data_IF_761274386017
#
_entry.id   IF_761274386017
#
_cell.length_a   1.000
_cell.length_b   1.000
_cell.length_c   1.000
_cell.angle_alpha   90.00
_cell.angle_beta   90.00
_cell.angle_gamma   90.00
#
_symmetry.space_group_name_H-M   'P 1'
#
loop_
_entity.id
_entity.type
_entity.pdbx_description
1 polymer ?
#
# COMPACT_ATOMS: atom_id res chain seq x y z
N UNK A 1 14.67 20.31 -22.59
CA UNK A 1 15.27 19.23 -21.44
C UNK A 1 14.51 19.41 -20.44
N UNK A 2 13.78 18.27 -20.24
CA UNK A 2 12.82 18.12 -19.08
C UNK A 2 13.69 17.90 -18.00
N UNK A 3 13.54 18.46 -16.75
CA UNK A 3 13.82 18.42 -15.82
C UNK A 3 13.66 17.54 -15.24
N UNK A 4 14.19 16.31 -14.75
CA UNK A 4 13.26 15.26 -13.89
C UNK A 4 13.15 15.57 -12.24
N UNK A 5 11.48 15.50 -12.72
CA UNK A 5 10.88 16.39 -11.16
C UNK A 5 11.59 15.30 -9.86
N UNK A 6 11.81 13.92 -9.93
CA UNK A 6 11.81 13.02 -9.21
C UNK A 6 13.21 12.29 -9.29
N UNK A 7 14.30 12.39 -8.14
CA UNK A 7 15.17 11.91 -7.70
C UNK A 7 15.83 10.89 -6.65
N UNK A 8 16.74 9.98 -6.98
CA UNK A 8 17.00 9.30 -5.82
C UNK A 8 18.44 9.76 -4.78
N UNK A 9 18.65 10.02 -3.58
CA UNK A 9 19.86 10.91 -3.08
C UNK A 9 20.95 9.62 -3.17
N UNK A 10 21.93 9.88 -3.71
CA UNK A 10 23.14 9.30 -3.71
C UNK A 10 23.62 8.82 -2.33
N UNK A 11 23.25 9.60 -1.68
CA UNK A 11 24.22 9.22 -0.09
C UNK A 11 23.38 8.80 0.43
N UNK A 12 21.99 8.76 0.46
CA UNK A 12 21.28 7.74 1.40
C UNK A 12 20.26 7.31 0.73
N UNK A 13 20.12 6.90 -0.81
CA UNK A 13 19.02 6.26 -1.04
C UNK A 13 17.54 6.36 -1.14
N UNK A 14 17.33 7.69 -0.47
CA UNK A 14 16.01 8.16 -0.03
C UNK A 14 15.41 8.90 -1.36
N UNK A 15 14.31 8.90 -1.92
CA UNK A 15 13.83 9.41 -2.86
C UNK A 15 13.47 10.83 -2.66
N UNK A 16 13.89 11.49 -3.42
CA UNK A 16 13.38 13.21 -3.47
C UNK A 16 12.50 13.70 -4.49
N UNK A 17 11.47 14.42 -4.22
CA UNK A 17 10.91 15.06 -5.44
C UNK A 17 10.94 16.75 -5.12
N UNK A 18 11.41 17.50 -6.35
CA UNK A 18 11.32 18.36 -6.37
C UNK A 18 10.25 19.08 -6.32
N UNK A 19 10.43 20.10 -5.13
CA UNK A 19 8.88 21.04 -4.59
C UNK A 19 9.29 22.24 -5.82
N UNK A 20 8.32 21.94 -6.76
CA UNK A 20 8.47 23.92 -8.00
C UNK A 20 7.68 25.08 -6.83
N UNK A 21 6.97 24.35 -6.00
CA UNK A 21 6.44 25.55 -4.92
C UNK A 21 7.06 26.33 -4.16
N UNK A 22 8.96 25.61 -3.69
CA UNK A 22 9.70 26.29 -3.08
C UNK A 22 10.80 25.98 -3.62
N UNK A 23 11.44 25.65 -4.90
CA UNK A 23 12.59 25.59 -5.72
C UNK A 23 13.42 24.59 -4.82
N UNK A 24 13.00 23.56 -3.79
CA UNK A 24 13.82 22.58 -3.08
C UNK A 24 13.36 21.29 -3.50
N UNK A 25 14.40 20.03 -3.20
CA UNK A 25 14.11 18.95 -2.87
C UNK A 25 14.03 18.33 -1.76
N UNK A 26 12.82 17.68 -1.46
CA UNK A 26 12.08 17.11 -0.42
C UNK A 26 12.55 15.50 -0.49
N UNK A 27 12.35 14.98 0.42
CA UNK A 27 12.31 13.58 0.69
C UNK A 27 10.50 13.58 0.25
N UNK A 28 10.48 12.17 -0.47
CA UNK A 28 9.06 11.71 -0.92
C UNK A 28 7.87 12.11 0.04
N UNK A 29 8.16 11.91 1.32
CA UNK A 29 7.05 12.01 2.62
C UNK A 29 7.12 13.49 3.08
N UNK A 30 7.93 14.24 2.81
CA UNK A 30 8.10 15.53 2.85
C UNK A 30 7.37 16.39 1.91
N UNK A 31 6.99 15.97 0.80
CA UNK A 31 7.10 16.72 -0.56
C UNK A 31 5.57 17.12 -1.08
N UNK A 32 5.34 17.95 -1.49
CA UNK A 32 3.76 17.88 -2.12
C UNK A 32 3.32 16.88 -3.48
N UNK A 33 4.73 16.75 -3.86
CA UNK A 33 4.59 15.63 -5.25
C UNK A 33 4.07 14.33 -4.67
N UNK A 34 3.97 13.98 -4.20
CA UNK A 34 3.34 12.54 -3.41
C UNK A 34 1.77 12.73 -3.47
N UNK A 35 1.57 14.44 -3.55
CA UNK A 35 0.12 14.46 -3.49
C UNK A 35 -1.15 14.10 -4.61
N UNK A 36 -0.32 13.20 -5.42
CA UNK A 36 -0.58 12.81 -6.84
C UNK A 36 -1.01 11.24 -6.86
N UNK A 37 -0.03 10.54 -5.97
CA UNK A 37 0.28 9.13 -5.75
C UNK A 37 -0.57 8.28 -4.38
N UNK A 38 -1.47 7.60 -4.76
CA UNK A 38 -2.18 6.73 -3.54
C UNK A 38 -1.57 4.73 -4.22
N UNK A 39 -1.68 4.20 -3.25
CA UNK A 39 -0.79 2.69 -3.43
C UNK A 39 -2.50 2.21 -3.65
N UNK A 40 -2.69 0.98 -3.98
CA UNK A 40 -3.30 -0.07 -4.15
C UNK A 40 -3.12 -1.42 -4.23
N UNK A 41 -4.18 -2.36 -3.73
CA UNK A 41 -3.37 -3.46 -4.29
C UNK A 41 -4.12 -4.32 -5.50
N UNK A 42 -3.81 -4.46 -6.13
CA UNK A 42 -3.70 -5.37 -7.66
C UNK A 42 -5.07 -6.35 -6.94
N UNK A 43 -5.41 -6.71 -5.76
CA UNK A 43 -6.90 -7.40 -5.46
C UNK A 43 -7.92 -6.45 -5.66
N UNK A 44 -7.78 -5.34 -5.25
CA UNK A 44 -9.00 -4.15 -5.44
C UNK A 44 -9.16 -3.92 -6.56
N UNK A 45 -8.21 -3.85 -7.60
CA UNK A 45 -8.08 -3.63 -8.92
C UNK A 45 -8.37 -4.83 -9.90
N UNK A 46 -8.57 -6.09 -9.31
CA UNK A 46 -8.96 -7.47 -9.93
C UNK A 46 -10.24 -7.58 -9.28
N UNK A 47 -10.78 -7.41 -9.20
CA UNK A 47 -12.35 -7.46 -9.06
C UNK A 47 -12.21 -7.16 -10.67
N UNK A 48 -12.16 -8.13 -11.65
CA UNK A 48 -12.33 -8.80 -12.94
C UNK A 48 -13.08 -7.63 -13.86
N UNK A 49 -12.24 -7.50 -14.76
CA UNK A 49 -11.85 -6.55 -16.14
C UNK A 49 -13.24 -5.89 -16.32
N UNK A 50 -14.22 -5.77 -15.19
CA UNK A 50 -15.22 -4.51 -15.08
C UNK A 50 -15.63 -3.37 -14.33
N UNK A 51 -13.85 -3.32 -13.60
CA UNK A 51 -13.54 -2.14 -12.87
C UNK A 51 -12.36 -1.59 -13.48
N UNK A 52 -12.22 -1.23 -15.18
CA UNK A 52 -11.07 -0.80 -15.26
C UNK A 52 -11.71 0.53 -15.83
N UNK A 53 -12.72 0.93 -15.14
CA UNK A 53 -13.18 2.24 -16.04
C UNK A 53 -12.92 2.89 -15.08
N UNK A 54 -11.60 3.60 -15.22
CA UNK A 54 -11.02 4.93 -14.53
C UNK A 54 -12.10 5.70 -14.23
N UNK A 55 -13.01 6.45 -15.18
CA UNK A 55 -13.58 7.55 -15.03
C UNK A 55 -14.77 7.10 -14.01
N UNK A 56 -15.10 5.97 -13.29
CA UNK A 56 -16.08 5.35 -12.37
C UNK A 56 -15.39 4.84 -11.15
N UNK A 57 -14.30 5.29 -11.06
CA UNK A 57 -13.45 5.58 -9.74
C UNK A 57 -12.73 6.87 -8.64
N UNK A 58 -12.91 6.87 -7.78
CA UNK A 58 -12.90 7.82 -6.54
C UNK A 58 -11.73 7.49 -5.79
N UNK A 59 -11.15 8.40 -5.29
CA UNK A 59 -9.88 8.18 -4.64
C UNK A 59 -10.54 8.90 -3.45
N UNK A 60 -11.04 8.63 -2.07
CA UNK A 60 -11.61 9.47 -0.46
C UNK A 60 -10.19 10.27 0.08
N UNK A 61 -10.13 11.32 0.68
CA UNK A 61 -9.03 11.58 1.93
C UNK A 61 -9.71 12.43 2.64
N UNK A 62 -9.03 12.66 3.39
CA UNK A 62 -9.23 14.12 4.46
C UNK A 62 -10.20 13.21 5.72
N UNK A 63 -10.89 12.47 5.66
CA UNK A 63 -12.19 12.03 6.76
C UNK A 63 -11.96 10.74 6.84
N UNK A 64 -12.12 10.38 8.18
CA UNK A 64 -12.46 8.94 9.26
C UNK A 64 -14.08 8.54 8.72
N UNK A 65 -14.43 9.28 8.85
CA UNK A 65 -16.21 8.57 8.28
C UNK A 65 -16.49 8.49 6.66
N UNK A 66 -16.85 7.44 6.36
CA UNK A 66 -17.07 7.23 4.89
C UNK A 66 -18.32 8.42 4.46
N UNK A 67 -19.18 8.37 5.33
CA UNK A 67 -20.29 9.69 4.90
C UNK A 67 -19.52 10.99 5.43
N UNK A 68 -18.82 11.02 5.43
CA UNK A 68 -17.94 12.51 6.18
C UNK A 68 -18.35 13.82 4.99
N UNK A 69 -19.27 14.64 5.19
CA UNK A 69 -19.03 15.58 3.50
C UNK A 69 -17.89 16.00 3.84
N UNK A 70 -17.44 16.16 4.66
CA UNK A 70 -15.79 17.46 4.37
C UNK A 70 -14.67 16.10 4.36
N UNK A 71 -14.87 15.51 3.61
CA UNK A 71 -13.45 14.18 2.96
C UNK A 71 -13.52 14.75 1.73
N UNK A 72 -12.03 15.49 0.93
CA UNK A 72 -12.33 15.81 -0.96
C UNK A 72 -12.53 14.13 -1.76
N UNK A 73 -12.97 14.01 -2.30
CA UNK A 73 -12.77 12.78 -3.31
C UNK A 73 -12.40 13.44 -4.99
N UNK A 74 -11.40 12.88 -5.30
CA UNK A 74 -10.72 13.24 -6.63
C UNK A 74 -10.83 12.18 -7.49
N UNK A 75 -10.72 12.29 -9.06
CA UNK A 75 -10.82 10.94 -10.04
C UNK A 75 -9.71 10.77 -10.14
N UNK A 76 -9.35 9.45 -11.01
CA UNK A 76 -7.97 8.73 -11.42
C UNK A 76 -7.85 9.01 -12.40
N UNK A 77 -6.54 9.02 -13.08
CA UNK A 77 -5.91 9.45 -14.20
C UNK A 77 -5.75 8.37 -14.57
N UNK A 78 -4.49 7.45 -14.02
CA UNK A 78 -4.08 6.22 -14.52
C UNK A 78 -3.71 5.51 -13.39
N UNK A 79 -3.68 4.29 -13.60
CA UNK A 79 -3.49 2.82 -12.77
C UNK A 79 -2.23 2.10 -12.90
N UNK A 80 -1.40 2.28 -12.54
CA UNK A 80 -0.09 0.93 -12.78
C UNK A 80 -0.18 0.28 -11.89
N UNK A 81 -0.60 -0.89 -12.63
CA UNK A 81 -0.15 -2.07 -11.84
C UNK A 81 0.84 -3.29 -12.26
N UNK A 82 1.51 -4.06 -11.22
CA UNK A 82 2.50 -4.96 -11.43
C UNK A 82 2.36 -5.80 -12.56
N UNK A 83 3.07 -6.21 -13.62
CA UNK A 83 2.66 -6.76 -14.40
C UNK A 83 2.99 -9.03 -14.49
N UNK A 84 3.72 -8.40 -13.82
CA UNK A 84 3.90 -9.90 -12.82
C UNK A 84 2.90 -10.13 -11.79
N UNK A 85 1.67 -9.89 -11.23
CA UNK A 85 0.66 -10.06 -10.78
C UNK A 85 0.11 -11.09 -11.70
N UNK A 86 -0.03 -12.13 -11.35
CA UNK A 86 -0.81 -13.08 -12.41
C UNK A 86 -1.92 -13.38 -12.48
N UNK A 87 -2.79 -13.13 -11.22
CA UNK A 87 -4.22 -13.02 -11.32
C UNK A 87 -5.06 -12.15 -12.18
N UNK A 88 -4.51 -10.64 -12.86
CA UNK A 88 -4.76 -9.72 -13.66
C UNK A 88 -5.18 -10.43 -15.08
N UNK A 89 -3.97 -11.58 -15.16
CA UNK A 89 -4.10 -12.19 -16.54
C UNK A 89 -5.16 -13.57 -16.53
N UNK A 90 -4.86 -13.98 -15.69
CA UNK A 90 -5.36 -15.34 -15.63
C UNK A 90 -5.76 -15.35 -13.76
N UNK A 91 -7.28 -14.99 -14.18
CA UNK A 91 -7.81 -15.04 -12.64
C UNK A 91 -8.08 -16.39 -12.04
N UNK A 92 -7.55 -17.43 -12.66
CA UNK A 92 -7.63 -18.66 -12.13
C UNK A 92 -6.38 -18.88 -10.88
N UNK A 93 -5.42 -18.19 -11.35
CA UNK A 93 -4.08 -18.24 -10.63
C UNK A 93 -3.88 -17.96 -9.35
N UNK A 94 -3.99 -18.89 -8.23
CA UNK A 94 -3.64 -18.54 -7.18
C UNK A 94 -1.78 -17.84 -6.45
N UNK A 95 -1.50 -17.36 -7.64
CA UNK A 95 -0.04 -16.96 -7.46
C UNK A 95 -0.21 -15.86 -7.17
N UNK A 96 -0.69 -15.15 -5.88
CA UNK A 96 -0.67 -13.49 -5.26
C UNK A 96 0.36 -12.87 -5.10
N UNK A 97 1.56 -13.28 -5.55
CA UNK A 97 2.91 -12.70 -5.54
C UNK A 97 2.88 -11.11 -6.52
N UNK A 98 3.43 -10.16 -6.22
CA UNK A 98 3.30 -9.16 -6.94
C UNK A 98 1.92 -8.16 -6.70
N UNK A 99 1.03 -8.30 -5.55
CA UNK A 99 0.11 -7.76 -5.55
C UNK A 99 0.28 -5.77 -5.32
N UNK A 100 0.56 -5.53 -6.31
CA UNK A 100 0.78 -3.77 -6.25
C UNK A 100 0.31 -3.15 -7.06
N UNK A 101 0.18 -1.68 -7.22
CA UNK A 101 -0.22 -1.06 -7.84
C UNK A 101 -0.26 0.46 -7.30
N UNK A 102 -0.08 1.19 -8.32
CA UNK A 102 0.02 2.86 -8.09
C UNK A 102 -1.40 3.00 -8.65
N UNK A 103 -1.48 4.63 -7.91
CA UNK A 103 -3.19 5.16 -8.69
C UNK A 103 -2.27 6.46 -8.67
N UNK A 104 -2.43 7.19 -10.04
CA UNK A 104 -2.46 9.03 -10.10
C UNK A 104 -3.73 9.29 -10.16
N UNK A 105 -3.90 10.43 -9.30
CA UNK A 105 -4.91 11.03 -9.15
C UNK A 105 -4.62 12.00 -10.35
N UNK A 106 -6.25 12.10 -11.23
CA UNK A 106 -6.28 13.45 -11.69
C UNK A 106 -5.83 14.66 -11.27
N UNK A 107 -5.97 15.17 -10.57
CA UNK A 107 -5.45 16.60 -9.62
C UNK A 107 -4.83 15.98 -8.02
N UNK A 108 -3.46 16.93 -7.72
CA UNK A 108 -2.69 16.58 -6.44
C UNK A 108 -3.95 17.02 -5.59
N UNK A 109 -4.34 16.09 -3.91
CA UNK A 109 -4.62 16.31 -2.93
C UNK A 109 -3.96 17.46 -2.56
N UNK A 110 -5.02 19.07 -1.53
CA UNK A 110 -3.70 19.73 -0.71
C UNK A 110 -3.24 18.72 0.42
N UNK A 111 -2.13 18.84 0.91
CA UNK A 111 -1.18 18.30 2.01
C UNK A 111 -1.96 19.47 3.41
N UNK A 112 -2.59 18.97 3.99
CA UNK A 112 -3.27 19.21 5.42
C UNK A 112 -2.72 18.47 6.61
N UNK A 113 -3.07 18.72 7.67
CA UNK A 113 -3.35 18.23 9.14
C UNK A 113 -3.46 16.65 9.13
N UNK A 114 -4.86 16.68 7.78
CA UNK A 114 -5.76 15.25 7.80
C UNK A 114 -5.16 14.43 6.58
N UNK A 115 -4.34 15.43 5.65
CA UNK A 115 -3.66 14.78 4.25
C UNK A 115 -2.17 14.70 4.62
N UNK A 116 -1.56 13.46 4.67
CA UNK A 116 -0.04 13.60 4.88
C UNK A 116 0.30 12.07 3.85
N UNK A 117 1.15 12.08 3.01
CA UNK A 117 2.10 11.40 2.64
C UNK A 117 2.65 10.28 3.90
N UNK A 118 2.13 8.95 3.47
CA UNK A 118 3.54 7.97 4.17
C UNK A 118 4.52 7.79 3.61
N UNK A 119 6.07 7.77 4.47
CA UNK A 119 7.31 7.43 3.92
C UNK A 119 7.26 6.00 3.39
N UNK A 120 8.17 5.46 2.53
CA UNK A 120 8.55 4.68 2.12
C UNK A 120 9.43 4.08 3.04
N UNK A 121 9.84 2.46 3.28
CA UNK A 121 11.01 2.03 3.90
C UNK A 121 12.75 2.58 3.48
N UNK A 122 13.57 2.38 3.84
CA UNK A 122 14.46 3.20 3.60
C UNK A 122 15.57 1.82 2.84
N UNK A 123 16.39 2.50 2.62
CA UNK A 123 17.36 1.13 1.31
C UNK A 123 17.97 -0.10 2.36
N UNK A 124 17.76 -1.07 2.25
CA UNK A 124 18.59 -1.86 3.43
C UNK A 124 17.66 -1.69 4.46
N UNK A 125 16.73 -1.15 4.29
CA UNK A 125 15.52 -1.22 6.01
C UNK A 125 14.84 -2.66 5.61
N UNK A 126 14.91 -3.61 6.43
CA UNK A 126 14.10 -4.92 6.56
C UNK A 126 13.10 -4.65 7.74
N UNK A 127 12.14 -6.03 7.11
CA UNK A 127 11.36 -5.60 8.26
C UNK A 127 11.76 -6.28 9.76
N UNK A 128 11.07 -6.17 10.94
CA UNK A 128 11.59 -6.86 12.15
C UNK A 128 10.09 -7.86 12.86
N UNK A 129 11.00 -8.96 12.54
CA UNK A 129 9.78 -10.23 13.48
C UNK A 129 9.49 -10.21 14.71
N UNK A 130 8.38 -10.22 14.73
CA UNK A 130 7.79 -9.92 16.49
C UNK A 130 7.09 -7.97 16.43
N UNK A 131 8.11 -7.65 15.82
CA UNK A 131 7.39 -5.83 15.71
C UNK A 131 6.34 -5.53 15.51
N UNK A 132 5.19 -4.89 16.61
CA UNK A 132 4.65 -5.05 16.55
C UNK A 132 4.44 -3.03 15.41
N UNK A 133 3.20 -3.50 14.49
CA UNK A 133 2.83 -2.33 13.42
C UNK A 133 1.27 -2.32 13.74
N UNK A 134 0.88 -1.51 12.54
CA UNK A 134 -0.29 -0.62 12.53
C UNK A 134 -0.89 -1.18 11.27
N UNK A 135 -2.50 -1.69 11.11
CA UNK A 135 -2.95 -1.68 10.00
C UNK A 135 -4.37 -1.15 10.04
N UNK A 136 -5.08 -0.23 9.31
CA UNK A 136 -6.01 0.39 8.76
C UNK A 136 -6.91 0.48 7.87
N UNK A 137 -8.15 0.65 7.77
CA UNK A 137 -8.93 0.26 7.04
C UNK A 137 -10.63 0.36 7.29
N UNK A 138 -11.45 0.67 6.45
CA UNK A 138 -12.89 0.17 6.41
C UNK A 138 -13.64 -0.86 6.25
N UNK A 139 -12.69 -2.19 6.00
CA UNK A 139 -13.25 -3.40 5.80
C UNK A 139 -14.06 -3.54 7.13
N UNK A 140 -14.42 -5.09 6.47
CA UNK A 140 -15.40 -5.73 7.87
C UNK A 140 -15.23 -5.88 9.23
N UNK A 141 -15.19 -6.27 9.73
CA UNK A 141 -15.55 -5.95 11.23
C UNK A 141 -15.17 -7.26 11.70
N UNK A 142 -16.48 -7.76 11.21
CA UNK A 142 -16.26 -9.97 10.94
C UNK A 142 -16.39 -10.12 9.84
N UNK A 143 -15.37 -11.24 9.84
CA UNK A 143 -16.15 -11.70 8.02
C UNK A 143 -16.90 -11.53 7.63
N UNK A 144 -18.17 -12.04 8.06
CA UNK A 144 -19.72 -11.82 7.71
C UNK A 144 -19.85 -10.63 7.96
N UNK A 145 -19.26 -10.03 8.30
CA UNK A 145 -19.89 -8.73 8.63
C UNK A 145 -20.03 -7.23 7.84
N UNK A 146 -20.16 -6.26 8.26
CA UNK A 146 -20.16 -4.39 7.54
C UNK A 146 -18.98 -4.49 7.59
N UNK A 147 -18.79 -3.31 6.36
CA UNK A 147 -17.90 -2.51 6.29
C UNK A 147 -18.00 -1.39 7.53
N UNK A 148 -16.62 -0.91 8.02
CA UNK A 148 -16.79 0.08 9.10
C UNK A 148 -17.22 1.78 8.72
N UNK A 149 -18.40 2.06 9.36
CA UNK A 149 -18.66 3.05 8.85
C UNK A 149 -17.63 4.62 9.07
N UNK A 150 -16.88 4.08 10.40
CA UNK A 150 -15.46 5.11 10.22
C UNK A 150 -14.27 4.04 10.64
N UNK A 151 -13.24 5.11 10.04
CA UNK A 151 -11.76 3.85 9.93
C UNK A 151 -11.44 3.29 11.29
N UNK A 152 -10.99 1.84 11.00
CA UNK A 152 -10.12 1.33 12.29
C UNK A 152 -8.90 1.15 12.46
N UNK A 153 -8.47 1.17 13.41
CA UNK A 153 -7.04 0.71 13.56
C UNK A 153 -6.97 -0.72 14.00
N UNK A 154 -6.05 -1.28 14.17
CA UNK A 154 -5.75 -2.33 14.58
C UNK A 154 -3.99 -2.60 14.78
N UNK A 155 -3.08 -3.33 15.88
CA UNK A 155 -2.03 -3.37 15.89
C UNK A 155 -1.53 -4.99 15.96
N UNK A 156 -0.74 -5.55 15.07
CA UNK A 156 -0.62 -6.75 14.82
C UNK A 156 0.99 -6.78 14.46
N UNK A 157 1.65 -8.00 15.28
CA UNK A 157 3.30 -8.29 15.00
C UNK A 157 3.45 -8.67 13.59
N UNK A 158 4.82 -8.44 13.15
CA UNK A 158 4.93 -9.21 11.75
C UNK A 158 5.51 -10.55 12.36
N UNK A 159 4.97 -11.69 11.86
CA UNK A 159 5.38 -12.73 11.32
C UNK A 159 6.26 -13.68 10.88
N UNK A 160 7.10 -14.12 11.26
CA UNK A 160 8.76 -14.54 10.27
C UNK A 160 8.14 -15.89 9.54
N UNK A 161 8.84 -15.70 8.20
CA UNK A 161 7.94 -16.47 6.97
C UNK A 161 8.06 -17.80 7.31
N UNK A 162 9.17 -18.15 8.31
CA UNK A 162 9.43 -19.84 8.70
C UNK A 162 8.16 -20.37 9.19
N UNK A 163 8.08 -19.53 10.31
CA UNK A 163 6.27 -20.05 11.02
C UNK A 163 4.94 -20.03 10.21
N UNK A 164 5.10 -18.69 8.85
CA UNK A 164 3.75 -18.51 8.76
C UNK A 164 3.66 -19.69 7.39
N UNK A 165 4.69 -20.24 6.75
CA UNK A 165 5.11 -21.25 5.67
C UNK A 165 4.87 -22.77 6.54
N UNK A 166 5.17 -23.05 8.02
CA UNK A 166 4.69 -23.80 8.46
C UNK A 166 3.48 -24.44 8.15
N UNK A 167 3.26 -25.94 8.30
CA UNK A 167 1.82 -26.42 8.29
C UNK A 167 0.64 -26.66 8.64
N UNK A 168 0.47 -25.76 9.95
CA UNK A 168 -0.31 -25.45 10.74
C UNK A 168 -1.20 -24.08 10.17
N UNK A 169 0.17 -23.27 9.13
CA UNK A 169 0.04 -21.62 9.04
C UNK A 169 -0.60 -22.00 7.48
N UNK A 170 0.42 -21.42 6.43
CA UNK A 170 0.06 -21.50 4.98
C UNK A 170 0.45 -22.25 4.27
N UNK A 171 2.11 -23.27 4.54
CA UNK A 171 2.19 -24.60 4.21
C UNK A 171 3.06 -23.73 2.71
N UNK A 172 4.10 -23.56 2.72
CA UNK A 172 4.17 -22.50 1.93
C UNK A 172 3.57 -21.97 0.99
N UNK A 173 2.58 -21.30 1.05
CA UNK A 173 1.99 -20.31 0.19
C UNK A 173 3.00 -18.84 0.30
N UNK A 174 3.14 -18.56 1.67
CA UNK A 174 3.69 -17.19 1.44
C UNK A 174 5.39 -17.16 0.42
N UNK A 175 5.09 -16.57 -0.37
CA UNK A 175 6.22 -16.25 -1.38
C UNK A 175 7.40 -14.69 -0.53
N UNK A 176 8.32 -15.13 -1.42
CA UNK A 176 9.53 -13.78 -1.00
C UNK A 176 9.18 -12.39 -0.46
N UNK A 177 8.20 -12.16 -1.30
CA UNK A 177 7.71 -10.56 -1.68
C UNK A 177 6.14 -10.83 -0.58
N UNK A 178 6.18 -11.40 0.28
CA UNK A 178 4.98 -11.46 1.16
C UNK A 178 5.60 -11.50 2.37
N UNK A 179 4.84 -11.04 3.40
CA UNK A 179 4.62 -11.47 4.69
C UNK A 179 3.55 -11.51 6.06
N UNK A 180 3.92 -12.06 6.72
CA UNK A 180 2.57 -12.13 7.42
C UNK A 180 2.56 -11.13 8.59
N UNK A 181 1.56 -11.03 9.15
CA UNK A 181 1.22 -10.14 10.03
C UNK A 181 -0.31 -10.70 10.85
N UNK A 182 -0.35 -10.50 12.23
CA UNK A 182 -1.22 -11.03 12.80
C UNK A 182 -0.78 -12.07 14.44
N UNK A 183 -2.09 -12.29 15.44
CA UNK A 183 -1.48 -13.02 16.25
C UNK A 183 -1.75 -14.81 16.21
N UNK A 184 -1.03 -15.76 16.18
CA UNK A 184 -1.79 -17.02 16.16
C UNK A 184 -2.54 -17.85 16.21
N UNK A 185 -3.27 -17.07 17.64
CA UNK A 185 -4.61 -17.48 18.25
C UNK A 185 -5.67 -16.47 17.40
N UNK A 186 -5.43 -15.67 16.31
CA UNK A 186 -6.11 -15.08 16.04
C UNK A 186 -6.68 -13.90 16.51
N UNK A 187 -8.15 -13.12 16.09
CA UNK A 187 -9.01 -12.05 16.69
C UNK A 187 -8.67 -11.24 16.03
N UNK A 188 -7.41 -10.46 15.87
CA UNK A 188 -7.30 -9.21 14.86
C UNK A 188 -6.33 -9.51 14.17
N UNK A 189 -7.17 -8.75 12.97
CA UNK A 189 -6.63 -9.04 11.50
C UNK A 189 -7.30 -8.23 10.67
N UNK A 190 -6.71 -7.83 9.60
CA UNK A 190 -7.18 -7.18 8.35
C UNK A 190 -8.41 -8.17 8.00
N UNK A 191 -9.68 -7.26 6.97
CA UNK A 191 -10.84 -8.31 6.16
C UNK A 191 -11.22 -7.96 4.88
N UNK A 192 -12.08 -8.14 4.33
CA UNK A 192 -12.56 -7.60 3.18
C UNK A 192 -12.56 -6.11 2.94
N UNK A 193 -12.34 -5.41 2.38
CA UNK A 193 -12.62 -4.37 2.24
C UNK A 193 -11.11 -3.30 2.86
N UNK A 194 -10.43 -4.14 3.28
CA UNK A 194 -8.91 -3.50 3.97
C UNK A 194 -8.17 -3.87 3.01
N UNK A 195 -7.89 -4.27 1.83
CA UNK A 195 -7.01 -4.93 0.83
C UNK A 195 -6.27 -3.62 -0.27
N UNK A 196 -5.24 -3.36 -0.21
CA UNK A 196 -5.05 -2.02 -0.83
C UNK A 196 -4.08 -0.69 0.33
N UNK A 197 -4.90 -1.39 1.32
CA UNK A 197 -4.83 -0.26 2.58
C UNK A 197 -3.18 -0.45 3.17
N UNK A 198 -2.67 0.12 4.06
CA UNK A 198 -1.43 0.14 4.77
C UNK A 198 -1.29 -0.22 6.25
N UNK A 199 -0.06 -1.29 5.75
CA UNK A 199 0.50 -1.70 7.45
C UNK A 199 2.21 -1.04 7.01
N UNK A 200 1.67 -0.04 8.41
CA UNK A 200 2.59 1.32 8.76
C UNK A 200 3.69 0.43 10.26
N UNK A 201 4.83 0.95 10.44
CA UNK A 201 5.83 0.68 10.96
C UNK A 201 6.25 2.64 11.46
N UNK A 202 6.34 2.24 12.78
CA UNK A 202 7.10 3.98 13.31
C UNK A 202 8.33 3.29 13.61
N UNK A 203 9.56 4.03 13.10
CA UNK A 203 11.02 4.00 13.27
C UNK A 203 11.32 5.19 13.91
N UNK A 204 12.65 5.46 14.10
CA UNK A 204 13.62 6.50 14.22
C UNK A 204 14.88 6.73 14.09
N UNK A 205 14.75 5.86 12.83
CA UNK A 205 16.40 5.82 12.11
C UNK A 205 16.32 7.06 11.82
N UNK A 206 16.11 7.85 10.94
CA UNK A 206 15.77 9.08 10.60
C UNK A 206 16.58 10.22 11.08
N UNK A 207 16.15 10.33 12.88
CA UNK A 207 17.19 10.82 14.10
C UNK A 207 15.31 11.58 14.44
N UNK A 208 14.01 11.13 13.67
CA UNK A 208 12.89 11.96 14.47
C UNK A 208 12.12 10.73 14.01
N UNK A 209 10.98 10.42 15.03
CA UNK A 209 9.79 9.54 14.45
C UNK A 209 9.45 9.79 13.44
N UNK A 210 8.94 8.32 12.27
CA UNK A 210 7.94 8.36 11.19
C UNK A 210 7.88 7.01 10.74
N UNK A 211 6.51 6.95 10.37
CA UNK A 211 5.61 6.47 9.73
C UNK A 211 5.83 5.44 8.94
N UNK A 212 6.29 4.26 8.26
CA UNK A 212 6.84 3.84 7.20
C UNK A 212 5.89 2.81 6.50
N UNK A 213 5.66 2.46 5.47
CA UNK A 213 4.45 1.74 4.56
C UNK A 213 5.20 0.30 4.47
N UNK A 214 5.58 -0.54 5.33
CA UNK A 214 6.32 -1.77 5.42
C UNK A 214 5.34 -3.08 4.58
N UNK A 215 3.87 -2.97 5.02
CA UNK A 215 3.01 -3.76 3.91
C UNK A 215 2.17 -2.87 3.31
N UNK A 216 1.26 -3.92 2.56
CA UNK A 216 -0.08 -3.51 1.90
C UNK A 216 -0.67 -4.67 2.21
N UNK A 217 -2.15 -4.26 2.48
CA UNK A 217 -2.99 -5.36 2.89
C UNK A 217 -3.58 -6.13 0.84
N UNK A 218 -3.04 -7.16 1.22
CA UNK A 218 -3.00 -7.91 0.36
C UNK A 218 -4.63 -9.12 0.55
N UNK A 219 -4.04 -10.57 1.15
CA UNK A 219 -4.87 -11.49 1.17
C UNK A 219 -5.07 -12.66 2.65
N UNK A 220 -5.98 -13.25 2.76
CA UNK A 220 -5.97 -13.74 4.20
C UNK A 220 -7.15 -15.14 3.73
N UNK A 221 -6.78 -16.30 4.60
CA UNK A 221 -7.86 -17.35 5.29
C UNK A 221 -8.75 -17.42 5.89
N UNK A 222 -9.97 -16.59 5.09
CA UNK A 222 -10.91 -16.11 6.32
C UNK A 222 -10.72 -14.40 6.74
N UNK A 223 -11.11 -13.86 7.92
CA UNK A 223 -10.36 -12.91 8.93
C UNK A 223 -10.72 -13.01 9.93
N UNK A 224 -9.42 -13.02 10.90
CA UNK A 224 -9.03 -13.32 12.21
C UNK A 224 -9.21 -15.09 13.00
N UNK A 225 -8.72 -15.61 11.84
CA UNK A 225 -9.32 -16.90 12.28
C UNK A 225 -7.67 -17.39 12.83
N UNK A 226 -7.76 -18.44 13.76
CA UNK A 226 -6.35 -19.18 14.77
C UNK A 226 -5.46 -19.60 13.60
N UNK A 227 -3.87 -19.28 13.61
CA UNK A 227 -3.44 -19.60 12.76
C UNK A 227 -3.45 -19.52 10.66
N UNK A 228 -4.39 -18.32 10.62
CA UNK A 228 -4.43 -17.96 9.46
C UNK A 228 -4.21 -16.35 9.46
N UNK A 229 -3.00 -15.46 9.54
CA UNK A 229 -2.91 -14.40 10.45
C UNK A 229 -2.98 -13.35 8.61
N UNK A 230 -3.25 -12.59 8.38
CA UNK A 230 -3.66 -11.55 7.21
C UNK A 230 -1.70 -11.85 6.69
N UNK A 231 -1.84 -11.71 5.22
CA UNK A 231 -0.87 -11.83 4.20
C UNK A 231 -0.48 -10.37 3.49
N UNK A 232 0.27 -9.83 3.89
CA UNK A 232 0.93 -8.33 2.96
C UNK A 232 1.51 -8.74 2.14
N UNK A 233 2.08 -7.89 1.10
CA UNK A 233 2.82 -7.65 -0.05
C UNK A 233 3.80 -6.97 0.75
N UNK A 234 5.33 -7.08 1.12
CA UNK A 234 6.64 -6.54 1.28
C UNK A 234 6.94 -5.15 0.48
N UNK A 235 6.42 -4.25 0.79
CA UNK A 235 6.40 -2.90 0.04
C UNK A 235 8.37 -2.73 0.10
N UNK A 236 9.29 -3.25 0.98
CA UNK A 236 10.51 -2.97 1.02
C UNK A 236 11.10 -3.35 -0.52
N UNK A 237 10.87 -4.65 -1.00
CA UNK A 237 11.36 -5.12 -1.91
C UNK A 237 10.37 -4.83 -3.54
N UNK A 238 9.73 -3.92 -3.70
CA UNK A 238 9.29 -2.90 -4.67
C UNK A 238 9.26 -2.01 -4.58
N UNK A 239 10.70 -1.03 -4.00
CA UNK A 239 11.36 0.29 -4.05
C UNK A 239 11.72 0.96 -5.34
N UNK A 240 12.36 0.33 -5.95
CA UNK A 240 12.55 0.47 -7.16
C UNK A 240 11.40 0.43 -8.05
N UNK A 241 10.72 -0.54 -8.14
CA UNK A 241 9.28 -0.91 -9.08
C UNK A 241 8.42 0.86 -8.69
N UNK A 242 8.60 1.06 -7.55
CA UNK A 242 7.50 2.32 -7.39
C UNK A 242 8.36 3.17 -8.11
N UNK A 243 9.60 3.79 -7.57
CA UNK A 243 10.66 4.72 -8.46
C UNK A 243 10.69 4.72 -9.85
N UNK A 244 10.44 3.78 -10.23
CA UNK A 244 10.48 3.84 -11.89
C UNK A 244 9.19 4.06 -12.15
N UNK A 245 8.23 3.16 -11.66
CA UNK A 245 6.24 3.35 -12.52
C UNK A 245 6.03 5.16 -11.97
N UNK A 246 6.39 5.75 -11.03
CA UNK A 246 6.05 7.08 -10.99
C UNK A 246 7.11 7.81 -11.97
N UNK A 247 8.33 7.57 -12.40
CA UNK A 247 9.45 8.30 -13.22
C UNK A 247 8.70 8.09 -14.54
N UNK A 248 8.27 6.91 -15.34
CA UNK A 248 8.26 6.59 -16.31
C UNK A 248 6.46 6.75 -16.74
N UNK A 249 5.97 6.85 -15.79
CA UNK A 249 4.25 6.95 -15.86
C UNK A 249 3.65 8.23 -15.26
N UNK A 250 4.35 9.15 -15.19
CA UNK A 250 3.92 10.75 -14.90
C UNK A 250 2.80 11.08 -15.70
N UNK A 251 3.04 11.19 -16.62
CA UNK A 251 1.58 11.68 -17.67
C UNK A 251 1.09 10.73 -18.55
N UNK A 252 0.94 9.40 -17.86
CA UNK A 252 -0.06 8.70 -18.42
C UNK A 252 -1.51 8.33 -17.69
N UNK A 253 -1.76 7.95 -19.11
CA UNK A 253 -3.49 7.55 -18.52
C UNK A 253 -4.00 6.40 -18.81
N UNK A 254 -4.73 5.39 -18.08
CA UNK A 254 -5.28 4.40 -17.88
C UNK A 254 -4.75 3.16 -17.56
N UNK A 255 -4.93 2.38 -17.84
CA UNK A 255 -4.55 1.06 -17.21
C UNK A 255 -3.35 0.97 -17.59
N UNK A 256 -2.13 0.78 -16.90
CA UNK A 256 -0.54 0.29 -17.29
C UNK A 256 -0.24 -0.78 -16.95
N UNK A 257 0.89 -0.92 -16.89
CA UNK A 257 1.74 -2.38 -16.52
C UNK A 257 3.26 -1.93 -16.29
N UNK A 258 3.60 -2.59 -15.18
CA UNK A 258 5.02 -2.31 -15.39
C UNK A 258 5.51 -3.23 -14.59
N UNK A 259 6.43 -3.94 -15.65
CA UNK A 259 7.86 -4.90 -14.42
C UNK A 259 8.85 -4.65 -13.76
#
# INVERSE_FOLDING_TARGET
>A
MAQKEVQVSSADARLMVFDKTEGTWRLLCSSRSNARVAGLSCEEMGFLRRNRVLSRWRVFAGAVAQASPHGLQLGVQAVVYHGGYLPFRDPNSEENSNDIALVHLSSPLPLTEYIQPVCLPAAGQALVDGKICTVTGWGNTQYYGQQAGVLQEARVPIISNDVCNGADFYGNQIKPKMFCAGYPEGGIDACQGDSGGPFVCEDSISRTPRWRLCGIVSWGTGCALAQKPGVYTKVSDFREWIFQAIKTHSEASGMVTQL
#
